data_IF_726561605706
#
_entry.id   IF_726561605706
#
_cell.length_a   1.000
_cell.length_b   1.000
_cell.length_c   1.000
_cell.angle_alpha   90.00
_cell.angle_beta   90.00
_cell.angle_gamma   90.00
#
_symmetry.space_group_name_H-M   'P 1'
#
loop_
_entity.id
_entity.type
_entity.pdbx_description
1 polymer ?
#
# COMPACT_ATOMS: atom_id res chain seq x y z
N UNK A 1 14.42 27.68 -16.69
CA UNK A 1 14.26 28.46 -15.22
C UNK A 1 12.84 28.40 -14.61
N UNK A 2 11.90 28.77 -15.54
CA UNK A 2 10.78 28.39 -15.14
C UNK A 2 10.02 27.61 -14.25
N UNK A 3 10.32 26.37 -14.98
CA UNK A 3 9.92 25.05 -14.28
C UNK A 3 10.68 24.68 -13.14
N UNK A 4 12.05 25.02 -12.98
CA UNK A 4 12.55 24.57 -11.76
C UNK A 4 12.19 25.40 -10.70
N UNK A 5 11.80 27.10 -10.50
CA UNK A 5 11.00 27.73 -9.68
C UNK A 5 9.88 27.04 -9.13
N UNK A 6 8.58 26.83 -10.15
CA UNK A 6 7.61 26.19 -9.84
C UNK A 6 7.93 25.13 -8.70
N UNK A 7 8.50 24.17 -9.14
CA UNK A 7 8.90 22.95 -8.47
C UNK A 7 9.56 23.24 -7.29
N UNK A 8 10.34 24.18 -7.17
CA UNK A 8 10.81 24.77 -5.48
C UNK A 8 10.12 25.25 -4.31
N UNK A 9 8.75 25.99 -5.29
CA UNK A 9 7.67 26.57 -4.74
C UNK A 9 6.49 25.72 -4.36
N UNK A 10 6.28 24.62 -5.07
CA UNK A 10 5.77 23.05 -4.82
C UNK A 10 6.42 21.81 -5.19
N UNK A 11 7.07 21.70 -3.87
CA UNK A 11 7.50 20.27 -4.56
C UNK A 11 6.20 19.33 -4.55
N UNK A 12 6.51 18.23 -5.55
CA UNK A 12 5.08 17.67 -6.19
C UNK A 12 5.58 16.20 -5.97
N UNK A 13 6.99 15.93 -5.15
CA UNK A 13 7.20 14.67 -5.06
C UNK A 13 7.15 14.68 -3.93
N UNK A 14 6.81 15.82 -2.97
CA UNK A 14 6.49 15.65 -1.21
C UNK A 14 4.56 15.73 -1.28
N UNK A 15 4.03 15.46 -2.69
CA UNK A 15 3.02 15.18 -2.60
C UNK A 15 2.26 14.27 -1.68
N UNK A 16 0.95 13.79 -0.94
CA UNK A 16 0.51 12.78 -0.45
C UNK A 16 0.07 11.81 -1.45
N UNK A 17 0.82 10.20 -1.31
CA UNK A 17 1.14 9.30 -1.95
C UNK A 17 -0.76 9.25 -2.38
N UNK A 18 -0.15 8.70 -4.19
CA UNK A 18 -1.35 8.78 -4.92
C UNK A 18 -2.05 10.26 -5.96
N UNK A 19 -1.40 11.21 -5.02
CA UNK A 19 -1.82 12.95 -5.67
C UNK A 19 -0.73 13.19 -6.69
N UNK A 20 0.76 12.49 -6.50
CA UNK A 20 1.52 12.98 -6.71
C UNK A 20 2.04 13.94 -8.11
N UNK A 21 1.19 13.13 -8.91
CA UNK A 21 0.99 13.43 -10.79
C UNK A 21 -0.06 14.72 -10.28
N UNK A 22 -1.10 14.97 -9.58
CA UNK A 22 -1.86 16.17 -9.58
C UNK A 22 -1.06 17.32 -9.19
N UNK A 23 -0.30 17.08 -8.46
CA UNK A 23 1.10 18.10 -8.01
C UNK A 23 1.67 18.65 -9.39
N UNK A 24 2.23 17.61 -10.02
CA UNK A 24 2.57 17.65 -11.36
C UNK A 24 2.37 18.62 -12.32
N UNK A 25 0.64 18.20 -12.77
CA UNK A 25 0.04 18.94 -13.19
C UNK A 25 -0.49 20.35 -12.65
N UNK A 26 -0.61 20.91 -11.30
CA UNK A 26 -0.83 22.13 -10.89
C UNK A 26 0.22 22.85 -11.67
N UNK A 27 2.00 22.41 -10.95
CA UNK A 27 3.01 23.06 -11.74
C UNK A 27 2.83 23.04 -13.54
N UNK A 28 2.84 22.14 -14.01
CA UNK A 28 2.43 22.18 -15.55
C UNK A 28 1.30 23.28 -15.60
N UNK A 29 0.10 23.55 -15.33
CA UNK A 29 -0.79 24.91 -15.62
C UNK A 29 0.22 25.87 -15.25
N UNK A 30 0.90 25.95 -14.23
CA UNK A 30 1.25 27.42 -13.74
C UNK A 30 2.62 27.82 -14.86
N UNK A 31 3.74 26.65 -15.07
CA UNK A 31 4.15 26.84 -16.10
C UNK A 31 3.72 27.35 -17.39
N UNK A 32 2.38 27.00 -17.65
CA UNK A 32 1.82 27.03 -19.30
C UNK A 32 1.15 28.40 -18.61
N UNK A 33 0.86 29.48 -17.66
CA UNK A 33 0.39 30.63 -17.51
C UNK A 33 1.43 31.40 -17.28
N UNK A 34 2.78 31.17 -17.61
CA UNK A 34 3.97 32.25 -17.58
C UNK A 34 4.49 32.57 -18.69
N UNK A 35 4.64 34.41 -18.84
CA UNK A 35 4.65 34.98 -20.40
C UNK A 35 6.42 34.27 -20.22
N UNK A 36 6.64 33.83 -21.67
CA UNK A 36 7.51 33.23 -22.02
C UNK A 36 7.35 31.78 -22.59
N UNK A 37 6.66 30.95 -21.86
CA UNK A 37 6.43 29.65 -22.43
C UNK A 37 5.42 29.21 -22.84
N UNK A 38 5.88 29.25 -24.86
CA UNK A 38 5.19 29.34 -25.49
C UNK A 38 4.94 27.81 -25.54
N UNK A 39 4.96 26.74 -25.30
CA UNK A 39 5.00 25.40 -25.34
C UNK A 39 3.40 24.65 -25.40
N UNK A 40 2.63 24.48 -26.45
CA UNK A 40 1.63 24.19 -26.30
C UNK A 40 1.36 22.67 -25.96
N UNK A 41 0.67 22.50 -25.51
CA UNK A 41 0.38 20.80 -24.23
C UNK A 41 1.27 20.30 -23.04
N UNK A 42 1.76 21.34 -22.91
CA UNK A 42 2.40 20.74 -21.48
C UNK A 42 1.88 20.72 -20.28
N UNK A 43 1.98 19.29 -19.94
CA UNK A 43 1.35 18.50 -18.81
C UNK A 43 2.41 17.94 -17.69
N UNK A 44 1.49 17.46 -16.93
CA UNK A 44 2.51 17.34 -15.30
C UNK A 44 2.99 16.08 -15.57
N UNK A 45 2.85 15.03 -16.45
CA UNK A 45 4.13 13.79 -17.46
C UNK A 45 5.18 14.43 -17.99
N UNK A 46 4.85 15.33 -18.40
CA UNK A 46 6.27 16.14 -19.29
C UNK A 46 7.04 17.18 -18.13
N UNK A 47 6.24 17.51 -17.22
CA UNK A 47 6.80 18.77 -16.46
C UNK A 47 7.62 17.29 -15.41
N UNK A 48 7.06 15.91 -14.80
CA UNK A 48 7.81 15.37 -14.21
C UNK A 48 9.25 14.36 -14.91
N UNK A 49 8.92 14.17 -16.57
CA UNK A 49 9.71 13.87 -16.99
C UNK A 49 11.11 14.32 -17.27
N UNK A 50 10.59 15.82 -17.43
CA UNK A 50 11.78 16.47 -17.88
C UNK A 50 12.50 17.18 -16.27
N UNK A 51 12.09 17.05 -15.26
CA UNK A 51 13.24 17.06 -13.98
C UNK A 51 13.58 15.67 -13.87
N UNK A 52 12.97 14.71 -14.10
CA UNK A 52 13.64 13.01 -14.00
C UNK A 52 15.22 13.87 -14.79
N UNK A 53 15.05 13.89 -15.86
CA UNK A 53 16.43 13.96 -17.09
C UNK A 53 17.57 15.14 -16.60
N UNK A 54 16.98 16.45 -15.63
CA UNK A 54 17.59 17.57 -15.04
C UNK A 54 18.29 16.79 -14.41
N UNK A 55 17.75 16.27 -12.82
CA UNK A 55 18.32 15.93 -11.93
C UNK A 55 18.88 14.58 -12.17
N UNK A 56 19.25 13.76 -13.13
CA UNK A 56 20.18 12.59 -13.68
C UNK A 56 21.65 13.28 -14.28
N UNK A 57 20.99 14.55 -15.26
CA UNK A 57 22.00 14.99 -15.71
C UNK A 57 22.91 15.98 -14.47
N UNK A 58 22.27 16.77 -13.67
CA UNK A 58 23.16 17.78 -12.66
C UNK A 58 23.76 16.40 -11.48
N UNK A 59 23.33 14.94 -11.12
CA UNK A 59 24.20 14.13 -10.43
C UNK A 59 25.20 13.58 -11.10
N UNK A 60 25.03 13.73 -12.35
CA UNK A 60 25.87 13.04 -13.07
C UNK A 60 27.39 14.05 -13.17
N UNK A 61 27.01 15.04 -13.77
CA UNK A 61 27.99 16.86 -13.39
C UNK A 61 28.43 17.11 -12.00
N UNK A 62 28.00 16.56 -10.87
CA UNK A 62 28.45 16.86 -9.85
C UNK A 62 29.22 15.71 -9.39
N UNK A 63 29.25 14.44 -9.73
CA UNK A 63 29.87 13.52 -9.89
C UNK A 63 30.97 13.32 -10.44
N UNK A 64 31.28 14.29 -11.42
CA UNK A 64 32.12 14.52 -12.67
C UNK A 64 33.06 15.54 -12.12
N UNK A 65 32.75 16.09 -10.77
CA UNK A 65 33.55 17.20 -10.38
C UNK A 65 33.14 18.68 -10.67
N UNK A 66 31.70 18.62 -10.85
CA UNK A 66 31.08 19.97 -11.54
C UNK A 66 31.55 21.59 -11.01
N UNK A 67 32.67 21.99 -12.06
CA UNK A 67 33.13 23.45 -11.68
C UNK A 67 32.38 24.28 -12.82
N UNK A 68 31.51 25.40 -12.01
CA UNK A 68 30.93 26.08 -12.97
C UNK A 68 31.87 27.00 -13.36
N UNK A 69 31.93 27.43 -14.68
CA UNK A 69 32.66 29.03 -15.10
C UNK A 69 31.59 30.79 -14.53
N UNK A 70 32.65 31.59 -14.35
CA UNK A 70 32.20 32.45 -13.38
C UNK A 70 31.42 33.34 -13.86
N UNK A 71 31.36 33.18 -15.21
CA UNK A 71 30.77 34.22 -16.46
C UNK A 71 29.33 33.79 -16.70
N UNK A 72 29.41 32.45 -16.45
CA UNK A 72 28.03 31.61 -16.82
C UNK A 72 26.81 31.77 -15.64
N UNK A 73 26.54 32.50 -15.10
CA UNK A 73 25.28 33.34 -14.38
C UNK A 73 24.43 32.43 -14.36
N UNK A 74 23.67 32.25 -15.77
CA UNK A 74 22.39 31.50 -15.44
C UNK A 74 22.39 30.20 -15.68
N UNK A 75 23.97 29.77 -15.40
CA UNK A 75 24.11 27.90 -15.37
C UNK A 75 24.36 28.09 -13.94
N UNK A 76 24.82 28.70 -13.52
CA UNK A 76 25.62 29.29 -11.83
C UNK A 76 23.65 29.16 -11.07
N UNK A 77 23.06 29.93 -11.36
CA UNK A 77 21.60 30.12 -10.95
C UNK A 77 20.82 28.41 -11.32
N UNK A 78 20.99 27.97 -12.60
CA UNK A 78 20.05 26.60 -13.03
C UNK A 78 20.92 25.42 -11.93
N UNK A 79 21.78 25.67 -11.95
CA UNK A 79 22.84 24.89 -10.72
C UNK A 79 22.35 24.72 -9.61
N UNK A 80 22.41 25.84 -8.88
CA UNK A 80 21.48 26.34 -7.15
C UNK A 80 20.47 25.71 -7.04
N UNK A 81 19.41 25.63 -8.10
CA UNK A 81 18.09 25.14 -7.91
C UNK A 81 18.25 24.01 -8.58
N UNK A 82 19.44 23.00 -9.12
CA UNK A 82 19.14 21.53 -9.33
C UNK A 82 19.69 21.30 -7.91
N UNK A 83 20.73 21.71 -7.21
CA UNK A 83 21.35 20.90 -6.21
C UNK A 83 19.97 21.01 -5.04
N UNK A 84 19.24 22.17 -4.89
CA UNK A 84 18.09 22.16 -3.55
C UNK A 84 17.27 20.95 -3.80
N UNK A 85 16.69 21.07 -5.39
CA UNK A 85 15.91 20.13 -5.55
C UNK A 85 16.33 18.73 -5.82
N UNK A 86 17.57 18.19 -5.78
CA UNK A 86 18.51 17.14 -5.98
C UNK A 86 18.57 16.84 -4.29
N UNK A 87 19.00 18.05 -3.24
CA UNK A 87 18.73 17.38 -2.02
C UNK A 87 17.20 17.37 -0.99
N UNK A 88 16.18 17.76 -1.84
CA UNK A 88 14.96 18.02 -1.45
C UNK A 88 14.41 16.55 -1.77
N UNK A 89 14.67 16.08 -2.94
CA UNK A 89 13.96 15.05 -3.53
C UNK A 89 15.00 13.84 -3.09
N UNK A 90 16.39 13.77 -2.78
CA UNK A 90 16.84 12.87 -1.68
C UNK A 90 16.41 12.61 -0.65
N UNK A 91 15.99 13.68 0.44
CA UNK A 91 15.66 13.47 1.41
C UNK A 91 14.30 12.99 1.55
N UNK A 92 13.38 13.28 0.37
CA UNK A 92 11.80 12.67 0.12
C UNK A 92 11.93 11.17 -0.15
N UNK A 93 12.80 11.11 -0.43
CA UNK A 93 12.83 9.56 -0.73
C UNK A 93 13.55 8.50 0.62
N UNK A 94 13.95 9.14 1.44
CA UNK A 94 14.82 8.51 2.41
C UNK A 94 13.63 8.49 3.75
N UNK A 95 12.67 9.56 3.48
CA UNK A 95 11.44 9.40 3.91
C UNK A 95 10.82 8.85 3.86
N UNK A 96 9.95 8.22 2.21
CA UNK A 96 9.16 7.15 1.47
C UNK A 96 9.67 5.67 2.23
N UNK A 97 11.10 5.88 2.30
CA UNK A 97 11.89 4.16 2.96
C UNK A 97 11.53 4.19 4.08
N UNK A 98 11.89 5.14 4.98
CA UNK A 98 11.54 5.36 6.33
C UNK A 98 10.08 4.93 6.98
N UNK A 99 9.27 5.29 6.24
CA UNK A 99 8.18 4.80 5.84
C UNK A 99 7.50 3.51 5.40
N UNK A 100 8.22 2.82 4.49
CA UNK A 100 7.87 1.39 3.91
C UNK A 100 8.35 0.72 5.07
N UNK A 101 9.57 0.67 5.52
CA UNK A 101 10.44 0.49 6.70
C UNK A 101 9.35 -0.02 7.98
N UNK A 102 8.66 1.26 8.65
CA UNK A 102 8.04 1.38 9.57
C UNK A 102 6.41 0.72 9.76
N UNK A 103 6.08 1.05 7.74
CA UNK A 103 5.21 -0.16 7.98
C UNK A 103 5.02 -1.44 7.90
N UNK A 104 6.36 -1.89 7.34
CA UNK A 104 6.43 -3.20 7.57
C UNK A 104 6.99 -3.99 9.02
N UNK A 105 7.77 -3.50 9.80
CA UNK A 105 7.71 -3.84 11.35
C UNK A 105 6.09 -3.33 11.94
N UNK A 106 5.15 -2.54 11.50
CA UNK A 106 3.83 -2.91 11.99
C UNK A 106 3.05 -3.70 11.46
N UNK A 107 3.61 -4.89 10.40
CA UNK A 107 2.66 -5.63 9.79
C UNK A 107 3.43 -6.55 10.64
N UNK A 108 4.72 -6.81 10.26
CA UNK A 108 5.55 -7.96 11.21
C UNK A 108 4.84 -8.09 12.53
N UNK A 109 4.77 -7.15 13.46
CA UNK A 109 4.36 -6.97 15.08
C UNK A 109 2.29 -7.73 14.82
N UNK A 110 2.07 -7.40 13.91
CA UNK A 110 0.65 -7.89 13.51
C UNK A 110 0.46 -9.58 12.77
N UNK A 111 1.44 -9.55 12.46
CA UNK A 111 1.32 -11.23 12.03
C UNK A 111 2.20 -12.25 13.51
N UNK A 112 3.22 -11.70 13.87
CA UNK A 112 3.31 -12.20 15.21
C UNK A 112 2.46 -12.51 16.48
N UNK A 113 1.07 -11.33 16.96
CA UNK A 113 0.40 -11.54 17.03
C UNK A 113 -0.58 -12.73 16.92
N UNK A 114 -0.79 -13.66 16.13
CA UNK A 114 -1.49 -14.16 15.33
C UNK A 114 -0.48 -15.99 15.39
N UNK A 115 0.25 -15.76 15.79
CA UNK A 115 1.21 -17.52 15.73
C UNK A 115 0.97 -17.85 17.42
N UNK A 116 1.15 -17.28 18.70
CA UNK A 116 0.37 -17.59 19.87
C UNK A 116 -0.91 -18.26 20.52
N UNK A 117 -1.60 -18.33 19.03
CA UNK A 117 -2.92 -19.01 19.14
C UNK A 117 -3.13 -20.33 18.69
N UNK A 118 -2.05 -21.01 18.65
CA UNK A 118 -1.58 -22.57 18.07
C UNK A 118 -1.43 -22.96 19.04
N UNK A 119 -0.40 -22.99 20.35
CA UNK A 119 0.47 -24.00 21.22
C UNK A 119 -0.86 -23.77 22.65
N UNK A 120 -1.76 -24.68 22.32
CA UNK A 120 -2.71 -24.98 23.00
C UNK A 120 -3.67 -26.23 22.81
N UNK A 121 -3.21 -27.58 21.95
CA UNK A 121 -3.72 -28.76 22.49
C UNK A 121 -2.91 -30.02 22.34
N UNK A 122 -2.29 -30.44 23.77
CA UNK A 122 -1.34 -31.18 23.69
C UNK A 122 -2.08 -32.47 24.46
N UNK A 123 -3.07 -33.22 23.78
CA UNK A 123 -3.90 -34.38 24.57
C UNK A 123 -2.48 -35.50 24.60
N UNK A 124 -2.69 -36.50 25.54
CA UNK A 124 -1.68 -37.37 25.75
C UNK A 124 -2.36 -38.86 26.36
N UNK A 125 -2.68 -39.38 25.09
CA UNK A 125 -2.91 -40.94 25.19
C UNK A 125 -1.96 -41.61 24.63
N UNK A 126 -0.93 -42.11 26.00
CA UNK A 126 -0.65 -43.14 25.46
C UNK A 126 -1.61 -44.65 25.86
N UNK A 127 -1.66 -46.16 25.02
CA UNK A 127 -1.89 -47.05 25.35
C UNK A 127 -1.26 -47.84 24.13
N UNK A 128 -0.93 -48.89 24.31
CA UNK A 128 -0.24 -50.28 23.17
C UNK A 128 -1.33 -50.89 22.53
N UNK A 129 -1.60 -51.49 21.76
CA UNK A 129 -1.22 -53.02 21.11
C UNK A 129 -0.88 -53.41 19.67
N UNK A 130 0.14 -54.05 19.49
CA UNK A 130 0.46 -54.46 18.10
C UNK A 130 0.34 -56.16 18.78
N UNK A 131 -0.45 -56.83 18.22
CA UNK A 131 0.47 -57.84 16.31
C UNK A 131 -0.51 -58.14 15.62
N UNK A 132 1.01 -58.55 14.46
CA UNK A 132 0.52 -59.72 13.54
C UNK A 132 -0.19 -59.10 12.44
N UNK A 133 0.91 -59.08 11.08
CA UNK A 133 1.53 -59.49 9.45
C UNK A 133 0.03 -59.89 8.64
N UNK A 134 -0.24 -59.62 7.79
CA UNK A 134 -0.35 -60.32 6.14
C UNK A 134 0.10 -58.93 5.20
N UNK A 135 0.98 -59.16 4.59
CA UNK A 135 0.77 -59.53 3.16
C UNK A 135 0.23 -58.48 1.54
N UNK A 136 0.84 -58.29 0.68
CA UNK A 136 0.36 -57.96 -1.12
C UNK A 136 -0.79 -56.90 -1.37
N UNK A 137 -0.31 -56.24 -2.75
CA UNK A 137 -0.38 -55.35 -3.70
C UNK A 137 -1.81 -54.31 -3.47
N UNK A 138 -1.40 -53.34 -4.47
CA UNK A 138 -2.39 -52.52 -4.46
C UNK A 138 -2.70 -51.79 -5.68
N UNK A 139 -1.79 -50.00 -6.06
CA UNK A 139 -1.43 -49.33 -7.07
C UNK A 139 -2.96 -48.07 -7.04
N UNK A 140 -2.21 -47.28 -7.86
CA UNK A 140 -2.92 -46.00 -7.71
C UNK A 140 -3.28 -44.64 -6.67
N UNK A 141 -3.73 -43.74 -6.71
CA UNK A 141 -3.03 -42.70 -7.17
C UNK A 141 -3.44 -41.09 -6.44
N UNK A 142 -2.85 -39.82 -6.62
CA UNK A 142 -2.49 -38.98 -7.98
C UNK A 142 -0.99 -38.62 -7.52
N UNK A 143 -1.57 -36.77 -7.48
CA UNK A 143 -0.05 -36.08 -7.35
C UNK A 143 0.82 -35.62 -8.01
N UNK A 144 1.42 -34.72 -8.64
CA UNK A 144 0.87 -33.64 -8.70
C UNK A 144 0.68 -32.61 -10.34
N UNK A 145 -0.11 -31.74 -10.97
CA UNK A 145 -0.14 -31.02 -12.19
C UNK A 145 1.16 -29.82 -11.29
N UNK A 146 2.57 -29.55 -12.59
CA UNK A 146 3.08 -28.23 -12.52
C UNK A 146 3.20 -27.64 -13.58
N UNK A 147 2.80 -26.55 -14.12
CA UNK A 147 3.38 -26.01 -15.12
C UNK A 147 2.92 -24.10 -14.83
N UNK A 148 4.20 -23.38 -15.65
CA UNK A 148 4.31 -22.22 -16.52
C UNK A 148 3.80 -21.97 -17.51
N UNK A 149 3.24 -21.07 -17.59
CA UNK A 149 3.58 -20.11 -18.81
C UNK A 149 3.46 -18.68 -19.13
N UNK A 150 4.66 -18.13 -20.16
CA UNK A 150 4.46 -16.38 -19.92
C UNK A 150 3.89 -16.13 -21.93
N UNK A 151 3.27 -15.07 -21.83
CA UNK A 151 2.54 -14.41 -22.77
C UNK A 151 3.51 -13.53 -23.80
N UNK A 152 2.80 -12.90 -24.63
CA UNK A 152 3.51 -11.77 -25.90
C UNK A 152 2.18 -11.10 -26.34
N UNK A 153 3.14 -9.84 -27.88
CA UNK A 153 2.80 -8.91 -28.34
C UNK A 153 2.71 -9.07 -30.04
N UNK A 154 2.11 -8.39 -30.74
CA UNK A 154 1.78 -6.55 -30.67
C UNK A 154 0.85 -6.47 -31.91
N UNK A 155 0.28 -5.10 -31.88
CA UNK A 155 -0.26 -4.29 -33.06
C UNK A 155 -1.16 -4.86 -34.03
N UNK A 156 -1.96 -4.17 -35.54
CA UNK A 156 -2.43 -2.60 -35.60
C UNK A 156 -3.00 -2.39 -36.82
N UNK A 157 -3.72 -1.05 -36.62
CA UNK A 157 -3.85 -0.16 -38.27
C UNK A 157 -4.81 -0.71 -39.14
N UNK A 158 -5.80 -0.16 -39.76
CA UNK A 158 -5.96 0.96 -39.83
C UNK A 158 -7.29 1.80 -40.83
N UNK A 159 -8.01 3.13 -40.65
CA UNK A 159 -8.78 3.10 -41.85
C UNK A 159 -10.48 2.66 -41.70
N UNK A 160 -11.24 3.74 -42.14
CA UNK A 160 -11.91 5.31 -42.68
C UNK A 160 -13.05 5.13 -42.68
N UNK A 161 -13.51 6.55 -42.33
CA UNK A 161 -14.21 7.64 -42.03
C UNK A 161 -15.55 7.99 -42.13
N UNK A 162 -15.63 9.02 -41.00
CA UNK A 162 -16.95 9.80 -40.87
C UNK A 162 -16.52 10.83 -39.79
N UNK A 163 -16.86 11.93 -39.84
CA UNK A 163 -16.54 13.22 -39.17
C UNK A 163 -18.01 13.65 -38.34
N UNK A 164 -17.67 13.49 -36.79
CA UNK A 164 -18.09 14.39 -36.05
C UNK A 164 -17.19 15.26 -35.02
N UNK A 165 -17.24 16.63 -34.96
CA UNK A 165 -16.22 17.45 -33.95
C UNK A 165 -16.10 17.39 -33.05
N UNK A 166 -15.16 16.53 -32.05
CA UNK A 166 -14.35 17.11 -30.63
C UNK A 166 -13.09 17.46 -30.61
N UNK A 167 -12.66 18.63 -29.90
CA UNK A 167 -11.53 18.91 -30.22
C UNK A 167 -11.19 19.20 -28.75
N UNK A 168 -10.07 18.47 -28.47
CA UNK A 168 -9.56 17.26 -28.62
C UNK A 168 -8.56 16.01 -28.29
N UNK A 169 -8.31 14.68 -28.48
CA UNK A 169 -7.25 13.66 -27.61
C UNK A 169 -7.20 13.72 -27.00
N UNK A 170 -7.46 12.36 -26.37
CA UNK A 170 -6.75 11.14 -26.89
C UNK A 170 -7.35 9.66 -25.77
N UNK A 171 -7.74 8.41 -26.33
CA UNK A 171 -7.51 7.61 -26.13
C UNK A 171 -9.12 6.98 -25.22
N UNK A 172 -9.96 6.16 -25.70
CA UNK A 172 -11.26 5.78 -24.87
C UNK A 172 -10.89 4.56 -24.08
N UNK A 173 -9.90 4.07 -24.01
CA UNK A 173 -9.17 3.21 -22.95
C UNK A 173 -9.00 3.79 -21.30
N UNK A 174 -9.17 5.02 -21.56
CA UNK A 174 -8.97 5.86 -19.78
C UNK A 174 -10.43 5.68 -19.42
N UNK A 175 -11.37 5.49 -20.07
CA UNK A 175 -12.38 5.14 -19.30
C UNK A 175 -13.25 4.34 -18.77
N UNK A 176 -12.62 3.39 -19.19
CA UNK A 176 -13.28 1.98 -18.87
C UNK A 176 -12.24 1.65 -17.58
N UNK A 177 -10.69 2.13 -17.72
CA UNK A 177 -9.73 2.22 -16.96
C UNK A 177 -10.06 2.87 -15.40
N UNK A 178 -10.32 3.90 -15.82
CA UNK A 178 -11.18 5.23 -14.43
C UNK A 178 -12.46 4.02 -14.04
N UNK A 179 -13.52 3.81 -14.60
CA UNK A 179 -14.43 2.79 -13.80
C UNK A 179 -13.64 1.42 -13.27
N UNK A 180 -12.80 1.08 -13.77
CA UNK A 180 -12.14 -0.31 -13.23
C UNK A 180 -11.30 -0.01 -11.94
N UNK A 181 -10.41 1.26 -11.43
CA UNK A 181 -9.85 1.89 -10.30
C UNK A 181 -11.22 2.47 -9.67
N UNK A 182 -12.27 2.74 -10.04
CA UNK A 182 -13.20 3.29 -9.36
C UNK A 182 -13.94 1.83 -8.39
N UNK A 183 -13.86 1.12 -9.59
CA UNK A 183 -14.32 -0.17 -8.32
C UNK A 183 -13.84 -0.78 -8.03
N UNK A 184 -12.54 -0.52 -7.88
CA UNK A 184 -11.20 -1.32 -6.76
C UNK A 184 -11.47 -0.51 -5.92
N UNK A 185 -11.41 1.13 -5.76
CA UNK A 185 -11.82 2.05 -4.70
C UNK A 185 -12.80 1.92 -4.05
N UNK A 186 -13.86 1.06 -4.41
CA UNK A 186 -15.27 0.84 -3.83
C UNK A 186 -15.45 -0.56 -3.10
N UNK A 187 -14.49 -1.25 -3.98
CA UNK A 187 -14.38 -2.90 -3.18
C UNK A 187 -13.15 -2.55 -2.07
N UNK A 188 -11.98 -2.04 -2.36
CA UNK A 188 -11.29 -1.40 -1.13
C UNK A 188 -12.33 -0.90 0.16
N UNK A 189 -13.24 -0.13 -0.48
CA UNK A 189 -13.93 0.82 1.11
C UNK A 189 -14.49 0.01 1.97
N UNK A 190 -15.22 -1.25 0.87
CA UNK A 190 -16.36 -1.85 1.14
C UNK A 190 -15.03 -3.12 2.46
N UNK A 191 -14.18 -3.61 1.72
CA UNK A 191 -14.05 -4.59 2.57
C UNK A 191 -13.15 -3.85 3.63
N UNK A 192 -12.51 -2.95 3.68
CA UNK A 192 -12.09 -2.22 5.01
C UNK A 192 -13.50 -2.02 5.91
N UNK A 193 -14.33 -1.95 5.26
CA UNK A 193 -15.11 -1.76 6.16
C UNK A 193 -16.02 -2.86 6.82
N UNK A 194 -15.69 -3.77 6.13
CA UNK A 194 -16.08 -5.28 6.67
C UNK A 194 -15.00 -5.74 7.78
N UNK A 195 -13.64 -5.59 7.51
CA UNK A 195 -12.66 -6.18 8.29
C UNK A 195 -12.67 -5.41 9.70
N UNK A 196 -13.31 -3.76 9.54
CA UNK A 196 -13.27 -3.44 10.77
C UNK A 196 -14.64 -3.82 11.57
N UNK A 197 -15.55 -3.86 11.09
CA UNK A 197 -16.99 -4.43 11.73
C UNK A 197 -16.58 -6.11 12.33
N UNK A 198 -15.53 -6.68 11.50
CA UNK A 198 -15.19 -7.59 12.16
C UNK A 198 -14.14 -7.56 13.38
N UNK A 199 -13.23 -7.25 13.42
CA UNK A 199 -12.12 -6.32 14.73
C UNK A 199 -13.27 -5.73 15.73
N UNK A 200 -14.21 -5.20 15.37
CA UNK A 200 -15.27 -4.31 16.04
C UNK A 200 -16.20 -5.64 17.03
N UNK A 201 -16.70 -6.17 16.27
CA UNK A 201 -17.57 -7.39 16.24
C UNK A 201 -16.85 -8.71 17.77
N UNK A 202 -15.47 -8.77 17.46
CA UNK A 202 -14.85 -9.76 17.92
C UNK A 202 -14.38 -9.30 19.03
N UNK A 203 -14.07 -7.76 19.55
CA UNK A 203 -13.45 -6.89 20.30
C UNK A 203 -14.77 -7.20 21.31
N UNK A 204 -16.36 -6.43 20.80
CA UNK A 204 -17.13 -6.89 21.52
C UNK A 204 -17.95 -8.33 22.14
N UNK A 205 -17.78 -9.46 21.80
CA UNK A 205 -17.77 -10.67 22.01
C UNK A 205 -16.90 -11.09 22.85
N UNK A 206 -15.69 -10.79 22.85
CA UNK A 206 -14.27 -10.76 23.76
C UNK A 206 -15.20 -10.38 25.22
N UNK A 207 -15.73 -8.76 25.25
CA UNK A 207 -16.22 -8.15 26.07
C UNK A 207 -17.42 -8.91 26.58
N UNK A 208 -18.63 -9.24 25.83
CA UNK A 208 -20.06 -9.70 26.14
C UNK A 208 -19.20 -11.47 27.63
N UNK A 209 -18.69 -12.32 26.79
CA UNK A 209 -17.74 -13.38 27.46
C UNK A 209 -17.54 -12.75 28.75
N UNK A 210 -16.82 -11.82 29.03
CA UNK A 210 -15.61 -11.07 30.18
C UNK A 210 -16.89 -11.20 30.99
N UNK A 211 -17.79 -10.55 30.93
CA UNK A 211 -19.46 -9.84 31.76
C UNK A 211 -19.77 -11.46 32.30
N UNK A 212 -20.12 -12.10 31.39
CA UNK A 212 -20.93 -13.76 31.46
C UNK A 212 -20.22 -14.68 32.52
N UNK A 213 -18.72 -14.73 32.05
CA UNK A 213 -17.97 -14.95 33.38
C UNK A 213 -18.06 -14.41 34.71
N UNK A 214 -18.31 -13.51 34.68
CA UNK A 214 -18.16 -12.62 35.88
C UNK A 214 -19.33 -12.29 36.31
N UNK A 215 -20.42 -12.81 35.71
CA UNK A 215 -21.91 -12.78 36.29
C UNK A 215 -21.91 -14.51 36.95
N UNK A 216 -21.52 -15.55 36.09
CA UNK A 216 -21.44 -16.43 36.94
C UNK A 216 -20.92 -16.85 38.02
N UNK A 217 -19.50 -16.07 38.11
CA UNK A 217 -18.48 -16.90 39.08
C UNK A 217 -19.51 -16.04 40.40
N UNK A 218 -20.40 -14.78 39.91
CA UNK A 218 -20.87 -14.11 41.27
C UNK A 218 -22.04 -14.60 41.53
N UNK A 219 -22.96 -15.63 40.80
CA UNK A 219 -24.11 -17.18 40.61
C UNK A 219 -23.54 -17.88 41.60
N UNK A 220 -22.22 -18.52 41.37
CA UNK A 220 -21.54 -19.36 41.90
C UNK A 220 -21.34 -18.96 43.82
N UNK A 221 -20.78 -17.69 43.53
CA UNK A 221 -20.55 -17.37 45.05
C UNK A 221 -21.92 -16.94 45.42
N UNK A 222 -22.91 -16.94 44.63
CA UNK A 222 -24.24 -16.24 45.66
C UNK A 222 -24.62 -18.30 46.33
N UNK A 223 -24.78 -19.11 45.29
CA UNK A 223 -25.14 -20.64 45.77
C UNK A 223 -24.46 -20.99 46.90
N UNK A 224 -22.65 -20.93 46.88
CA UNK A 224 -21.99 -21.43 47.61
C UNK A 224 -22.53 -20.70 49.25
N UNK A 225 -22.36 -19.33 49.24
CA UNK A 225 -22.83 -18.61 50.11
C UNK A 225 -24.26 -18.91 50.70
N UNK A 226 -24.91 -19.78 50.03
CA UNK A 226 -26.11 -19.97 50.00
C UNK A 226 -26.36 -21.27 50.91
N UNK A 227 -25.99 -22.59 50.39
CA UNK A 227 -25.34 -23.56 50.77
C UNK A 227 -24.82 -23.62 52.31
N UNK A 228 -23.62 -22.89 52.21
CA UNK A 228 -22.75 -22.47 53.52
C UNK A 228 -24.29 -22.40 55.03
N UNK A 229 -24.60 -21.37 54.60
CA UNK A 229 -25.94 -20.72 55.20
C UNK A 229 -26.88 -21.73 55.78
N UNK A 230 -26.71 -22.52 54.58
CA UNK A 230 -28.13 -23.24 55.23
C UNK A 230 -27.57 -24.71 55.98
N UNK A 231 -26.45 -24.78 56.04
CA UNK A 231 -25.41 -26.04 56.58
C UNK A 231 -24.91 -25.34 58.04
N UNK A 232 -24.66 -24.24 58.26
CA UNK A 232 -24.56 -23.01 59.43
C UNK A 232 -26.12 -23.41 60.62
N UNK A 233 -27.27 -23.05 59.25
CA UNK A 233 -28.58 -22.28 60.23
C UNK A 233 -28.82 -23.75 61.10
N UNK A 234 -29.03 -25.08 60.37
CA UNK A 234 -28.95 -26.17 60.26
C UNK A 234 -28.31 -26.64 62.12
N UNK A 235 -27.70 -26.15 62.43
CA UNK A 235 -26.27 -26.54 63.35
C UNK A 235 -26.49 -25.76 64.58
N UNK A 236 -27.93 -25.55 64.85
CA UNK A 236 -28.34 -25.03 66.10
C UNK A 236 -29.64 -25.45 66.61
#
# INVERSE_FOLDING_TARGET
>A
MILLHEIIALPPFMARRGTIMEAWEKIATKVQCKNGFDRTNFCGKKAHSRFTIMLAGHRQWKEGGGVIPEDMKHETEKVVLLQKLLELYDESKKEDESLDDHLAHARELSDYSKEDARVGDADVTEDDDEPGAAEEAGNAEEVPPSSTILGKRKATDNGQVLETKISGSSGNNGGALLKFMSMIFEQNREELAFRRHQYEQDLEERRKERLQQLELARMDHEQVMTMLKALTDNRR
#
